data_IF_871792211662
#
_entry.id   IF_871792211662
#
_cell.length_a   1.000
_cell.length_b   1.000
_cell.length_c   1.000
_cell.angle_alpha   90.00
_cell.angle_beta   90.00
_cell.angle_gamma   90.00
#
_symmetry.space_group_name_H-M   'P 1'
#
loop_
_entity.id
_entity.type
_entity.pdbx_description
1 polymer ?
#
# COMPACT_ATOMS: atom_id res chain seq x y z
N UNK A 1 -20.76 -9.44 7.20
CA UNK A 1 -20.00 -10.37 5.78
C UNK A 1 -18.82 -10.39 5.50
N UNK A 2 -17.77 -11.57 5.25
CA UNK A 2 -16.15 -11.59 4.75
C UNK A 2 -15.94 -11.05 3.61
N UNK A 3 -16.02 -9.64 3.37
CA UNK A 3 -15.97 -8.98 1.78
C UNK A 3 -14.91 -9.59 1.54
N UNK A 4 -13.64 -9.29 2.19
CA UNK A 4 -12.47 -9.56 1.50
C UNK A 4 -12.37 -11.32 0.84
N UNK A 5 -13.10 -11.94 1.91
CA UNK A 5 -13.16 -13.56 1.43
C UNK A 5 -14.14 -13.85 0.43
N UNK A 6 -14.94 -12.85 -0.08
CA UNK A 6 -16.35 -12.74 -1.03
C UNK A 6 -15.48 -12.33 -2.48
N UNK A 7 -14.45 -11.43 -2.02
CA UNK A 7 -13.59 -10.89 -3.69
C UNK A 7 -12.75 -11.97 -3.99
N UNK A 8 -12.25 -12.33 -3.19
CA UNK A 8 -11.23 -13.67 -3.16
C UNK A 8 -11.33 -14.61 -3.84
N UNK A 9 -12.94 -15.05 -3.38
CA UNK A 9 -13.48 -15.97 -4.87
C UNK A 9 -14.21 -15.46 -6.02
N UNK A 10 -14.45 -14.60 -5.92
CA UNK A 10 -14.96 -14.05 -7.09
C UNK A 10 -13.23 -13.86 -8.21
N UNK A 11 -12.10 -13.71 -7.69
CA UNK A 11 -11.02 -13.37 -8.43
C UNK A 11 -10.32 -14.57 -8.24
N UNK A 12 -10.65 -15.85 -7.70
CA UNK A 12 -9.55 -16.40 -8.11
C UNK A 12 -8.51 -16.28 -7.14
N UNK A 13 -8.10 -15.15 -6.06
CA UNK A 13 -7.10 -14.83 -5.82
C UNK A 13 -7.02 -15.26 -3.84
N UNK A 14 -5.74 -15.89 -3.37
CA UNK A 14 -5.94 -15.91 -1.65
C UNK A 14 -5.71 -14.70 -1.32
N UNK A 15 -6.82 -14.62 0.10
CA UNK A 15 -6.81 -13.14 0.82
C UNK A 15 -6.27 -13.54 1.97
N UNK A 16 -5.64 -12.37 2.14
CA UNK A 16 -4.85 -12.06 3.87
C UNK A 16 -5.26 -10.76 4.50
N UNK A 17 -5.86 -10.96 5.61
CA UNK A 17 -6.32 -9.57 6.43
C UNK A 17 -5.33 -9.15 7.09
N UNK A 18 -5.78 -7.91 7.86
CA UNK A 18 -4.65 -7.52 9.30
C UNK A 18 -5.91 -6.24 9.61
N UNK A 19 -6.18 -7.06 11.03
CA UNK A 19 -7.12 -6.53 11.83
C UNK A 19 -6.52 -4.87 12.19
N UNK A 20 -7.08 -3.74 12.48
CA UNK A 20 -6.75 -2.60 12.67
C UNK A 20 -7.35 -2.37 14.10
N UNK A 21 -8.77 -2.25 13.82
CA UNK A 21 -10.28 -2.50 14.98
C UNK A 21 -11.12 -3.19 14.77
N UNK A 22 -11.57 -3.66 16.06
CA UNK A 22 -13.22 -3.96 15.90
C UNK A 22 -14.13 -2.61 15.64
N UNK A 23 -15.29 -2.69 14.47
CA UNK A 23 -15.69 -1.96 14.29
C UNK A 23 -17.43 -2.91 13.99
N UNK A 24 -18.20 -2.28 14.38
CA UNK A 24 -19.86 -2.81 13.90
C UNK A 24 -20.32 -4.47 13.81
N UNK A 25 -19.83 -4.93 15.18
CA UNK A 25 -19.74 -6.26 15.53
C UNK A 25 -19.01 -6.62 14.67
N UNK A 26 -17.65 -6.63 13.66
CA UNK A 26 -16.55 -7.14 13.49
C UNK A 26 -15.11 -6.52 13.06
N UNK A 27 -14.41 -6.98 11.88
CA UNK A 27 -13.17 -6.17 12.35
C UNK A 27 -12.98 -5.19 10.94
N UNK A 28 -12.48 -3.88 10.98
CA UNK A 28 -12.19 -3.13 9.94
C UNK A 28 -10.58 -3.18 10.03
N UNK A 29 -9.83 -3.17 8.43
CA UNK A 29 -8.41 -3.30 8.56
C UNK A 29 -8.22 -3.56 7.02
N UNK A 30 -7.28 -3.73 6.54
CA UNK A 30 -6.62 -3.94 5.33
C UNK A 30 -6.69 -5.15 5.00
N UNK A 31 -6.61 -5.09 3.41
CA UNK A 31 -6.40 -6.51 2.81
C UNK A 31 -5.70 -6.62 1.70
N UNK A 32 -5.27 -7.57 1.39
CA UNK A 32 -4.70 -7.96 0.16
C UNK A 32 -5.02 -9.32 -0.16
N UNK A 33 -5.17 -9.16 -1.36
CA UNK A 33 -5.33 -10.41 -2.65
C UNK A 33 -3.77 -10.75 -3.48
N UNK A 34 -3.57 -11.89 -3.36
CA UNK A 34 -2.87 -12.21 -4.22
C UNK A 34 -2.95 -13.76 -5.09
N UNK A 35 -2.74 -13.19 -6.76
CA UNK A 35 -2.77 -15.19 -7.05
C UNK A 35 -1.94 -16.03 -6.77
N UNK A 36 -0.26 -15.70 -6.50
CA UNK A 36 0.81 -16.50 -6.06
C UNK A 36 0.65 -16.62 -4.70
N UNK A 37 0.50 -18.03 -3.88
CA UNK A 37 0.56 -17.96 -2.91
C UNK A 37 2.42 -16.98 -2.17
N UNK A 38 1.99 -16.04 -1.29
CA UNK A 38 3.50 -15.63 -0.61
C UNK A 38 4.02 -16.79 0.21
N UNK A 39 5.27 -16.86 0.40
CA UNK A 39 5.92 -17.43 1.18
C UNK A 39 5.96 -17.17 2.56
N UNK A 40 5.69 -15.81 2.73
CA UNK A 40 5.48 -15.49 4.03
C UNK A 40 4.43 -14.43 4.28
N UNK A 41 3.80 -14.42 5.54
CA UNK A 41 2.93 -13.24 5.32
C UNK A 41 2.88 -12.43 6.91
N UNK A 42 3.16 -11.26 6.96
CA UNK A 42 3.46 -10.86 8.67
C UNK A 42 2.35 -9.51 8.65
N UNK A 43 1.86 -9.57 9.76
CA UNK A 43 1.07 -8.76 10.05
C UNK A 43 1.84 -7.24 11.21
N UNK A 44 1.50 -6.37 11.01
CA UNK A 44 2.15 -5.13 11.95
C UNK A 44 1.37 -4.16 12.30
N UNK A 45 1.57 -3.58 13.49
CA UNK A 45 0.83 -1.98 13.86
C UNK A 45 1.90 -1.30 13.64
N UNK A 46 1.15 -0.01 13.54
CA UNK A 46 1.82 1.53 12.85
C UNK A 46 0.58 2.48 13.70
N UNK A 47 1.25 3.14 14.21
CA UNK A 47 0.62 4.27 14.74
C UNK A 47 0.06 5.10 14.16
N UNK A 48 -1.07 5.38 15.10
CA UNK A 48 -2.48 6.13 14.37
C UNK A 48 -3.36 6.26 15.87
N UNK A 49 -3.02 7.26 16.25
CA UNK A 49 -3.51 8.34 17.41
C UNK A 49 -5.47 8.00 17.81
N UNK A 50 -5.69 8.48 16.42
CA UNK A 50 -7.41 8.52 15.80
C UNK A 50 -8.29 7.17 16.09
N UNK A 51 -7.28 6.17 14.99
CA UNK A 51 -7.48 5.03 15.26
C UNK A 51 -6.28 4.11 15.09
N UNK A 52 -6.47 2.70 15.53
CA UNK A 52 -4.80 1.94 15.38
C UNK A 52 -4.55 1.81 13.76
N UNK A 53 -3.73 1.66 13.67
CA UNK A 53 -3.60 1.12 11.99
C UNK A 53 -2.55 0.11 11.80
N UNK A 54 -2.50 -0.49 10.84
CA UNK A 54 -1.96 -2.04 10.14
C UNK A 54 -1.02 -1.74 9.02
N UNK A 55 -0.09 -2.96 9.11
CA UNK A 55 0.59 -2.99 7.49
C UNK A 55 0.61 -4.60 7.58
N UNK A 56 0.53 -5.25 6.34
CA UNK A 56 0.50 -6.66 5.87
C UNK A 56 1.61 -6.47 4.88
N UNK A 57 2.74 -7.05 5.43
CA UNK A 57 3.77 -7.84 4.77
C UNK A 57 3.91 -9.47 4.35
N UNK A 58 3.76 -9.16 2.47
CA UNK A 58 3.83 -11.04 1.54
C UNK A 58 5.37 -10.99 1.35
N UNK A 59 5.48 -11.86 1.26
CA UNK A 59 7.15 -11.93 1.01
C UNK A 59 6.74 -12.87 0.06
N UNK A 60 7.37 -12.56 -1.19
CA UNK A 60 7.27 -13.69 -3.01
C UNK A 60 8.96 -14.21 -2.82
N UNK A 61 8.58 -15.08 -3.83
CA UNK A 61 10.29 -15.56 -4.25
C UNK A 61 10.98 -14.39 -4.81
N UNK A 62 10.89 -13.55 -5.08
CA UNK A 62 11.35 -12.04 -5.79
C UNK A 62 10.91 -10.78 -5.56
N UNK A 63 9.94 -10.29 -4.93
CA UNK A 63 9.86 -9.52 -4.30
C UNK A 63 9.01 -9.35 -2.86
N UNK A 64 8.92 -8.51 -2.33
CA UNK A 64 8.12 -8.05 -1.00
C UNK A 64 7.04 -7.40 -1.46
N UNK A 65 5.71 -7.49 -0.88
CA UNK A 65 4.83 -6.38 -1.12
C UNK A 65 4.06 -5.96 0.06
N UNK A 66 3.57 -4.89 0.40
CA UNK A 66 3.18 -4.19 1.72
C UNK A 66 2.23 -3.53 1.22
N UNK A 67 0.88 -3.65 2.08
CA UNK A 67 -0.22 -2.41 2.19
C UNK A 67 -0.42 -2.22 3.31
N UNK A 68 -0.68 -1.12 3.36
CA UNK A 68 -1.28 0.06 4.69
C UNK A 68 -1.86 0.87 4.85
N UNK A 69 -2.98 1.86 5.37
CA UNK A 69 -3.31 2.25 5.79
C UNK A 69 -3.13 3.84 6.62
N UNK A 70 -2.57 4.43 6.46
CA UNK A 70 -1.52 5.02 7.46
C UNK A 70 -2.70 6.31 7.90
N UNK A 71 -2.05 6.89 9.54
CA UNK A 71 -2.94 8.19 9.92
C UNK A 71 -3.26 9.06 9.45
N UNK A 72 -4.37 10.03 9.48
CA UNK A 72 -5.06 11.18 9.19
C UNK A 72 -3.72 12.12 10.03
N UNK A 73 -3.23 11.74 11.07
CA UNK A 73 -2.45 12.84 11.87
C UNK A 73 -0.98 12.64 11.19
N UNK A 74 -0.86 13.74 10.77
CA UNK A 74 1.17 13.78 9.93
C UNK A 74 1.87 13.19 11.14
N UNK A 75 2.06 13.79 12.44
CA UNK A 75 3.30 13.33 13.15
C UNK A 75 3.19 11.66 13.32
N UNK A 76 2.27 10.59 13.32
CA UNK A 76 2.13 9.48 13.56
C UNK A 76 2.54 8.62 12.26
N UNK A 77 2.19 9.77 10.63
CA UNK A 77 2.70 9.25 9.71
C UNK A 77 4.26 9.16 9.60
N UNK A 78 4.57 10.08 10.09
CA UNK A 78 6.12 10.62 10.36
C UNK A 78 7.03 9.56 11.18
N UNK A 79 5.85 8.99 12.12
CA UNK A 79 6.30 8.68 13.43
C UNK A 79 6.20 7.05 12.43
N UNK A 80 5.20 6.60 11.25
CA UNK A 80 5.59 5.30 10.65
C UNK A 80 6.91 5.14 9.58
N UNK A 81 7.32 6.68 9.50
CA UNK A 81 8.79 6.08 8.73
C UNK A 81 10.03 5.19 8.83
N UNK A 82 10.39 5.06 10.43
CA UNK A 82 11.76 4.62 10.54
C UNK A 82 10.92 2.91 11.10
N UNK A 83 9.79 2.58 11.16
CA UNK A 83 9.48 1.61 11.00
C UNK A 83 9.29 0.92 9.66
N UNK A 84 8.92 1.74 8.62
CA UNK A 84 8.89 1.28 7.24
C UNK A 84 10.26 1.06 6.90
N UNK A 85 11.22 2.02 7.05
CA UNK A 85 12.78 1.65 6.70
C UNK A 85 13.22 0.67 7.06
N UNK A 86 12.68 -0.16 8.39
CA UNK A 86 12.87 -1.71 8.82
C UNK A 86 12.73 -2.05 9.16
N UNK A 87 11.48 -2.29 8.18
CA UNK A 87 10.56 -3.46 7.47
C UNK A 87 11.56 -3.82 6.23
N UNK A 88 12.22 -2.78 5.55
CA UNK A 88 12.54 -2.91 4.24
C UNK A 88 14.16 -3.49 4.61
N UNK A 89 14.98 -2.86 5.92
CA UNK A 89 16.03 -2.97 5.82
C UNK A 89 16.62 -4.76 6.23
N UNK A 90 18.06 -4.50 5.18
CA UNK A 90 18.17 -6.29 5.30
C UNK A 90 17.53 -7.14 4.16
N UNK A 91 16.70 -6.81 3.48
CA UNK A 91 15.97 -7.31 2.73
C UNK A 91 16.88 -7.43 1.07
N UNK A 92 17.02 -8.19 0.58
CA UNK A 92 17.98 -8.30 -0.61
C UNK A 92 16.91 -8.51 -1.89
N UNK A 93 15.51 -7.88 -2.39
CA UNK A 93 14.80 -8.29 -3.02
C UNK A 93 13.76 -6.99 -3.11
N UNK A 94 13.56 -6.40 -4.16
CA UNK A 94 12.41 -5.27 -4.02
C UNK A 94 11.53 -4.88 -3.34
N UNK A 95 11.00 -3.96 -2.70
CA UNK A 95 10.15 -4.15 -1.52
C UNK A 95 8.87 -2.95 -2.09
N UNK A 96 7.99 -3.41 -1.84
CA UNK A 96 6.58 -2.19 -3.02
C UNK A 96 5.77 -2.25 -1.66
N UNK A 97 5.35 -1.04 -1.51
CA UNK A 97 4.54 -0.89 -0.44
C UNK A 97 3.27 -0.05 -0.92
N UNK A 98 2.10 -0.35 -1.32
CA UNK A 98 1.22 0.44 -1.55
C UNK A 98 -0.59 0.73 -0.83
N UNK A 99 -1.37 1.38 -0.73
CA UNK A 99 -2.24 2.23 0.30
C UNK A 99 -2.93 3.57 0.03
N UNK A 100 -3.71 3.69 1.06
CA UNK A 100 -3.69 5.00 1.33
C UNK A 100 -2.72 5.85 2.20
N UNK A 101 -2.34 6.79 1.89
CA UNK A 101 -1.16 7.11 2.61
C UNK A 101 -1.43 8.58 3.32
N UNK A 102 -2.67 8.88 3.15
CA UNK A 102 -3.43 10.09 4.18
C UNK A 102 -2.62 11.62 3.61
N UNK A 103 -2.22 11.96 2.86
CA UNK A 103 -0.58 12.27 2.23
C UNK A 103 -0.74 12.74 1.09
N UNK A 104 -1.16 14.44 0.90
CA UNK A 104 -0.92 15.10 -0.04
C UNK A 104 0.13 14.87 -1.01
N UNK A 105 0.87 14.89 -1.90
CA UNK A 105 2.19 15.17 -2.68
C UNK A 105 3.07 15.84 -2.19
N UNK A 106 2.60 16.72 -1.90
CA UNK A 106 3.31 18.14 -1.78
C UNK A 106 3.68 18.05 0.03
N UNK A 107 3.12 17.39 1.04
CA UNK A 107 3.29 17.06 2.36
C UNK A 107 4.56 16.47 2.96
N UNK A 108 4.95 16.90 4.37
CA UNK A 108 6.32 16.86 4.50
C UNK A 108 6.87 15.52 4.91
N UNK A 109 5.46 14.61 4.83
CA UNK A 109 5.93 13.16 4.88
C UNK A 109 6.23 12.84 3.36
N UNK A 110 5.43 12.99 2.60
CA UNK A 110 5.57 12.01 1.18
C UNK A 110 7.43 12.69 0.61
N UNK A 111 7.30 14.23 0.95
CA UNK A 111 8.88 14.90 0.91
C UNK A 111 10.18 13.96 1.04
N UNK A 112 9.77 13.40 2.43
CA UNK A 112 10.64 12.32 3.36
C UNK A 112 10.45 11.14 3.06
N UNK A 113 9.61 10.41 2.81
CA UNK A 113 9.31 9.11 1.68
C UNK A 113 10.15 8.78 0.56
N UNK A 114 9.99 9.99 -0.38
CA UNK A 114 10.89 9.89 -1.30
C UNK A 114 12.26 10.35 -1.35
N UNK A 115 12.99 10.47 0.01
CA UNK A 115 14.63 10.48 0.17
C UNK A 115 14.58 8.75 0.28
N UNK A 116 14.07 7.83 0.85
CA UNK A 116 14.22 6.34 0.56
C UNK A 116 13.21 5.44 -0.47
N UNK A 117 12.49 5.82 -0.63
CA UNK A 117 11.34 5.09 -1.95
C UNK A 117 11.20 5.88 -3.20
N UNK A 118 11.11 5.04 -4.49
CA UNK A 118 10.85 5.51 -5.45
C UNK A 118 9.20 5.60 -5.41
N UNK A 119 8.42 6.64 -5.98
CA UNK A 119 6.91 6.63 -6.32
C UNK A 119 6.72 6.03 -8.02
N UNK A 120 5.93 4.63 -7.85
CA UNK A 120 5.96 4.23 -9.06
C UNK A 120 4.27 4.59 -9.43
N UNK A 121 3.15 5.13 -8.67
CA UNK A 121 2.08 5.53 -8.74
C UNK A 121 2.12 6.62 -9.90
N UNK A 122 1.09 7.56 -10.59
CA UNK A 122 1.56 8.85 -11.25
C UNK A 122 1.16 9.88 -9.85
N UNK A 123 1.32 10.43 -9.23
CA UNK A 123 1.34 12.23 -8.31
C UNK A 123 0.24 12.62 -8.83
N UNK A 124 0.31 12.85 -10.51
CA UNK A 124 -0.26 14.22 -10.98
C UNK A 124 -1.55 13.46 -11.12
N UNK A 125 -2.46 12.65 -11.02
CA UNK A 125 -3.93 11.92 -11.05
C UNK A 125 -4.34 11.70 -9.58
N UNK A 126 -5.30 12.67 -9.46
CA UNK A 126 -6.09 12.61 -8.15
C UNK A 126 -6.65 11.06 -7.62
N UNK A 127 -7.25 10.75 -6.49
CA UNK A 127 -7.95 9.30 -6.45
C UNK A 127 -8.92 9.53 -5.01
N UNK A 128 -8.87 10.97 -4.58
CA UNK A 128 -9.99 11.15 -3.66
C UNK A 128 -10.73 12.24 -4.12
N UNK A 129 -12.05 12.29 -3.55
CA UNK A 129 -13.09 11.43 -3.22
C UNK A 129 -13.32 10.55 -5.11
N UNK A 130 -14.02 9.31 -5.19
CA UNK A 130 -13.51 9.11 -6.17
C UNK A 130 -15.00 9.38 -7.06
N UNK A 131 -16.18 9.97 -6.38
CA UNK A 131 -17.04 11.13 -7.57
C UNK A 131 -16.62 11.94 -8.31
N UNK A 132 -15.54 12.83 -7.42
CA UNK A 132 -14.89 14.19 -8.16
C UNK A 132 -14.01 13.95 -7.39
N UNK A 133 -12.61 13.79 -7.72
CA UNK A 133 -11.40 13.48 -7.10
C UNK A 133 -10.73 15.11 -7.60
N UNK A 134 -10.03 15.36 -6.29
CA UNK A 134 -9.24 16.71 -6.35
C UNK A 134 -7.99 16.80 -5.08
N UNK A 135 -7.85 15.15 -4.48
CA UNK A 135 -6.69 14.95 -3.82
C UNK A 135 -6.26 14.08 -3.98
N UNK A 136 -4.61 13.71 -3.83
CA UNK A 136 -3.48 12.42 -4.58
C UNK A 136 -3.24 11.92 -3.07
N UNK A 137 -3.64 10.72 -2.33
CA UNK A 137 -3.93 10.08 -1.33
C UNK A 137 -3.52 8.79 -1.11
N UNK A 138 -3.16 8.25 -2.14
CA UNK A 138 -3.16 6.77 -2.53
C UNK A 138 -2.31 6.58 -3.30
N UNK A 139 -1.36 5.40 -3.30
CA UNK A 139 0.09 5.48 -3.80
C UNK A 139 1.13 4.15 -3.50
N UNK A 140 2.01 3.82 -4.94
CA UNK A 140 2.66 2.84 -4.90
C UNK A 140 3.59 3.06 -4.94
N UNK A 141 5.27 2.93 -3.97
CA UNK A 141 6.17 3.05 -3.65
C UNK A 141 7.19 2.22 -3.84
N UNK A 142 8.35 2.09 -4.02
CA UNK A 142 9.15 0.82 -4.08
C UNK A 142 10.75 1.25 -3.60
N UNK A 143 11.21 0.48 -2.45
CA UNK A 143 12.92 0.55 -2.33
C UNK A 143 13.72 -0.88 -2.37
N UNK A 144 15.02 -0.54 -2.20
CA UNK A 144 15.46 -1.92 -2.24
C UNK A 144 15.89 -2.44 -3.75
N UNK A 145 16.01 -1.03 -4.47
CA UNK A 145 16.01 -1.29 -6.61
C UNK A 145 17.55 -1.78 -6.56
N UNK A 146 18.91 -1.40 -5.83
CA UNK A 146 20.00 -0.92 -6.37
C UNK A 146 20.61 -2.10 -7.34
N UNK A 147 20.36 -3.33 -6.85
CA UNK A 147 20.18 -4.74 -7.16
C UNK A 147 19.62 -5.22 -8.59
N UNK A 148 18.57 -4.36 -8.89
CA UNK A 148 17.63 -4.55 -9.78
C UNK A 148 17.26 -3.21 -10.86
N UNK A 149 16.81 -3.91 -11.82
CA UNK A 149 16.26 -2.87 -12.48
C UNK A 149 14.48 -2.96 -12.94
N UNK A 150 14.08 -1.88 -12.07
CA UNK A 150 12.35 -1.96 -12.06
C UNK A 150 11.96 -1.45 -13.24
N UNK A 151 11.07 -1.31 -14.16
CA UNK A 151 10.91 -0.90 -15.33
C UNK A 151 8.88 -0.70 -15.73
N UNK A 152 8.82 0.56 -15.35
CA UNK A 152 7.11 1.11 -15.02
C UNK A 152 6.63 0.96 -16.48
N UNK A 153 5.42 -0.10 -16.60
CA UNK A 153 5.05 -0.07 -18.25
C UNK A 153 3.73 0.72 -18.25
N UNK A 154 3.07 1.00 -16.80
CA UNK A 154 2.07 1.39 -16.90
C UNK A 154 1.67 1.68 -15.78
N UNK A 155 1.03 3.26 -15.35
CA UNK A 155 0.28 3.70 -14.73
C UNK A 155 -0.54 4.29 -14.78
N UNK A 156 -1.58 4.25 -13.67
CA UNK A 156 -3.28 4.84 -13.80
C UNK A 156 -3.73 4.79 -12.88
N UNK A 157 -4.62 6.23 -12.91
CA UNK A 157 -5.91 6.07 -11.60
C UNK A 157 -6.97 5.39 -12.57
N UNK A 158 -8.08 4.74 -12.03
CA UNK A 158 -8.93 4.16 -12.81
C UNK A 158 -10.13 4.78 -12.61
N UNK A 159 -10.52 5.04 -13.79
CA UNK A 159 -12.23 5.90 -13.67
C UNK A 159 -13.37 4.74 -13.15
N UNK A 160 -13.42 4.71 -11.37
CA UNK A 160 -14.16 3.87 -10.66
C UNK A 160 -14.82 4.91 -9.80
N UNK A 161 -16.20 5.29 -9.43
CA UNK A 161 -16.53 6.02 -8.70
C UNK A 161 -17.52 5.29 -7.76
N UNK A 162 -18.19 4.24 -8.45
CA UNK A 162 -19.16 3.44 -7.07
C UNK A 162 -18.29 2.62 -6.15
N UNK A 163 -17.46 1.89 -6.32
CA UNK A 163 -16.85 0.73 -6.29
C UNK A 163 -16.32 0.97 -4.54
N UNK A 164 -15.72 2.26 -4.01
CA UNK A 164 -15.31 3.11 -3.24
C UNK A 164 -15.34 4.18 -3.36
N UNK A 165 -15.07 5.21 -1.76
CA UNK A 165 -14.57 6.23 -1.72
C UNK A 165 -13.24 6.48 -2.50
N UNK A 166 -12.28 6.17 -3.02
CA UNK A 166 -11.51 6.10 -3.22
C UNK A 166 -11.43 5.54 -4.76
N UNK A 167 -10.70 6.41 -5.66
CA UNK A 167 -10.18 5.71 -6.79
C UNK A 167 -9.08 4.35 -7.18
N UNK A 168 -9.87 3.36 -7.98
CA UNK A 168 -8.34 2.47 -7.63
C UNK A 168 -6.82 3.21 -8.21
N UNK A 169 -5.78 2.43 -7.81
CA UNK A 169 -4.51 2.89 -8.45
C UNK A 169 -3.84 1.29 -8.99
N UNK A 170 -3.38 1.87 -10.33
CA UNK A 170 -2.48 0.61 -11.03
C UNK A 170 -1.29 0.83 -11.61
N UNK A 171 -0.47 0.03 -10.90
CA UNK A 171 0.82 -0.06 -11.30
C UNK A 171 0.93 -1.18 -12.30
N UNK A 172 1.54 -1.24 -13.19
CA UNK A 172 2.49 -2.41 -13.88
C UNK A 172 3.73 -2.57 -13.78
N UNK A 173 4.74 -3.31 -13.33
CA UNK A 173 6.00 -2.99 -13.69
C UNK A 173 6.33 -4.09 -14.08
N UNK A 174 7.84 -4.59 -14.42
CA UNK A 174 8.86 -5.58 -14.83
C UNK A 174 10.35 -5.54 -13.81
N UNK A 175 10.77 -6.76 -13.36
CA UNK A 175 11.32 -6.39 -12.39
C UNK A 175 12.80 -7.91 -12.84
N UNK A 176 13.93 -6.84 -13.05
CA UNK A 176 15.12 -8.35 -13.67
C UNK A 176 16.03 -7.37 -12.41
N UNK A 177 16.92 -8.68 -12.08
CA UNK A 177 18.27 -8.43 -11.52
C UNK A 177 19.60 -8.24 -12.73
N UNK A 178 20.11 -7.48 -11.51
CA UNK A 178 20.96 -6.88 -12.72
C UNK A 178 22.16 -7.45 -12.54
#
# INVERSE_FOLDING_TARGET
>A
KYVLGEIAKLTDMSAYFASAIDFDGGKYGIGLLAKKSPIRVERMALPGREEARAMILAEFDSYIYCCTHLSLTEEDRMASLPLLRKFAKGINKPFFLAGDFNANPESDFIKTLKKDFMVLSDMSQYTFPSPAPDETIDYIVARNLDNYEVNVKKTCVLEEPVASDHRPILVEVTIKKK
#
